data_IF_982134863758
#
_entry.id   IF_982134863758
#
_cell.length_a   1.000
_cell.length_b   1.000
_cell.length_c   1.000
_cell.angle_alpha   90.00
_cell.angle_beta   90.00
_cell.angle_gamma   90.00
#
_symmetry.space_group_name_H-M   'P 1'
#
loop_
_entity.id
_entity.type
_entity.pdbx_description
1 polymer ?
#
# COMPACT_ATOMS: atom_id res chain seq x y z
N UNK A 1 5.13 4.88 21.85
CA UNK A 1 3.92 3.99 21.59
C UNK A 1 2.69 4.63 22.62
N UNK A 2 1.33 4.44 22.02
CA UNK A 2 0.36 4.90 22.88
C UNK A 2 0.18 3.70 23.89
N UNK A 3 -0.10 4.17 24.99
CA UNK A 3 -0.04 3.47 26.28
C UNK A 3 -2.01 2.85 26.21
N UNK A 4 -1.76 1.40 25.69
CA UNK A 4 -3.12 0.54 26.08
C UNK A 4 -4.36 0.86 26.63
N UNK A 5 -3.53 1.28 27.95
CA UNK A 5 -4.31 1.42 29.27
C UNK A 5 -4.64 2.99 29.99
N UNK A 6 -4.23 3.84 28.61
CA UNK A 6 -4.94 5.51 29.18
C UNK A 6 -6.15 5.79 28.21
N UNK A 7 -6.44 4.72 26.94
CA UNK A 7 -7.56 5.92 26.11
C UNK A 7 -9.21 5.12 26.70
N UNK A 8 -9.57 6.01 26.35
CA UNK A 8 -11.01 5.76 27.34
C UNK A 8 -12.21 4.87 25.91
N UNK A 9 -11.86 5.25 24.63
CA UNK A 9 -12.62 4.78 24.03
C UNK A 9 -11.56 4.32 22.41
N UNK A 10 -11.91 3.29 21.77
CA UNK A 10 -11.34 3.39 20.40
C UNK A 10 -12.90 3.17 19.20
N UNK A 11 -11.93 3.73 17.81
CA UNK A 11 -12.61 3.90 17.08
C UNK A 11 -12.03 2.96 16.18
N UNK A 12 -12.61 2.49 15.02
CA UNK A 12 -12.40 1.64 13.89
C UNK A 12 -12.94 2.07 12.85
N UNK A 13 -12.32 3.03 11.64
CA UNK A 13 -12.85 4.04 10.84
C UNK A 13 -11.74 3.47 9.55
N UNK A 14 -11.91 3.85 7.78
CA UNK A 14 -11.49 3.68 6.72
C UNK A 14 -10.66 4.72 6.47
N UNK A 15 -8.89 4.70 6.47
CA UNK A 15 -8.42 5.41 6.18
C UNK A 15 -8.60 5.98 4.96
N UNK A 16 -8.55 7.36 4.61
CA UNK A 16 -8.78 7.96 3.31
C UNK A 16 -7.20 7.74 2.15
N UNK A 17 -7.02 7.67 1.09
CA UNK A 17 -5.44 8.15 0.78
C UNK A 17 -4.80 8.71 1.15
N UNK A 18 -5.34 10.18 1.37
CA UNK A 18 -4.72 11.43 1.99
C UNK A 18 -4.14 11.09 2.99
N UNK A 19 -4.42 10.29 4.14
CA UNK A 19 -4.59 9.55 5.42
C UNK A 19 -3.52 8.54 5.59
N UNK A 20 -3.29 7.55 4.13
CA UNK A 20 -1.95 6.66 4.09
C UNK A 20 -1.16 7.29 4.21
N UNK A 21 -1.08 8.50 3.04
CA UNK A 21 0.24 8.70 2.59
C UNK A 21 0.64 10.28 3.22
N UNK A 22 0.21 10.58 4.38
CA UNK A 22 0.51 11.09 5.14
C UNK A 22 1.32 10.22 6.68
N UNK A 23 0.74 8.74 6.68
CA UNK A 23 1.86 8.07 7.66
C UNK A 23 3.10 7.32 6.75
N UNK A 24 3.05 7.53 5.72
CA UNK A 24 4.27 6.95 4.53
C UNK A 24 5.59 7.71 4.40
N UNK A 25 6.44 6.67 4.91
CA UNK A 25 8.04 7.42 4.09
C UNK A 25 8.15 7.21 2.95
N UNK A 26 7.33 7.03 2.42
CA UNK A 26 8.03 6.99 0.45
C UNK A 26 6.83 6.20 -0.63
N UNK A 27 7.15 6.39 -1.15
CA UNK A 27 6.71 5.42 -2.13
C UNK A 27 7.00 4.10 -2.64
N UNK A 28 6.80 2.93 -3.13
CA UNK A 28 7.01 1.25 -3.31
C UNK A 28 7.09 1.54 -4.50
N UNK A 29 7.82 1.74 -5.42
CA UNK A 29 7.71 1.59 -7.13
C UNK A 29 7.77 0.64 -7.28
N UNK A 30 8.34 -0.77 -6.88
CA UNK A 30 9.32 -1.81 -7.59
C UNK A 30 8.99 -3.15 -6.44
N UNK A 31 8.45 -4.26 -7.02
CA UNK A 31 8.29 -5.17 -6.18
C UNK A 31 9.10 -6.23 -5.96
N UNK A 32 10.59 -5.78 -6.05
CA UNK A 32 11.75 -6.21 -5.43
C UNK A 32 11.84 -6.41 -4.39
N UNK A 33 12.12 -7.22 -3.74
CA UNK A 33 12.75 -6.97 -2.00
C UNK A 33 13.88 -7.19 -1.79
N UNK A 34 15.11 -7.84 -2.12
CA UNK A 34 16.30 -7.98 -1.80
C UNK A 34 16.82 -8.57 -2.83
N UNK A 35 18.29 -8.22 -3.13
CA UNK A 35 19.04 -8.25 -4.36
C UNK A 35 19.87 -9.47 -4.16
N UNK A 36 19.81 -10.91 -4.70
CA UNK A 36 20.00 -12.20 -4.47
C UNK A 36 21.37 -12.08 -4.38
N UNK A 37 22.34 -11.24 -5.15
CA UNK A 37 23.57 -11.48 -5.32
C UNK A 37 24.20 -10.59 -4.03
N UNK A 38 23.97 -9.78 -3.47
CA UNK A 38 24.32 -8.57 -2.56
C UNK A 38 23.48 -9.25 -1.37
N UNK A 39 22.39 -9.49 -1.27
CA UNK A 39 21.58 -10.00 0.04
C UNK A 39 21.17 -8.24 0.42
N UNK A 40 21.61 -7.45 -0.26
CA UNK A 40 20.87 -5.83 0.30
C UNK A 40 19.46 -5.52 -0.24
N UNK A 41 18.88 -5.12 0.63
CA UNK A 41 17.50 -4.49 -0.39
C UNK A 41 17.65 -3.65 -1.31
N UNK A 42 16.58 -3.75 -2.44
CA UNK A 42 16.38 -2.89 -3.58
C UNK A 42 16.09 -1.62 -3.07
N UNK A 43 16.69 -0.40 -3.96
CA UNK A 43 15.74 0.48 -3.72
C UNK A 43 14.82 0.84 -4.27
N UNK A 44 13.76 1.63 -3.75
CA UNK A 44 11.89 1.56 -4.31
C UNK A 44 11.37 0.05 -3.98
N UNK A 45 11.94 -0.46 -3.90
CA UNK A 45 11.56 -1.71 -3.55
C UNK A 45 10.67 -2.31 -1.98
N UNK A 46 10.02 -2.92 -1.78
CA UNK A 46 9.02 -3.78 -0.83
C UNK A 46 10.63 -3.64 0.73
N UNK A 47 11.61 -3.72 0.78
CA UNK A 47 12.25 -3.45 2.44
C UNK A 47 13.46 -2.46 1.74
N UNK A 48 13.27 -1.42 1.28
CA UNK A 48 14.36 -0.16 0.84
C UNK A 48 14.56 0.58 2.08
N UNK A 49 15.71 0.50 2.04
CA UNK A 49 16.19 0.87 3.74
C UNK A 49 16.18 2.57 3.60
N UNK A 50 15.64 3.31 2.85
CA UNK A 50 15.11 4.81 2.64
C UNK A 50 13.79 4.88 3.18
N UNK A 51 12.92 4.17 2.68
CA UNK A 51 11.41 4.33 3.17
C UNK A 51 11.38 3.38 4.35
N UNK A 52 12.10 2.23 4.43
CA UNK A 52 11.62 1.94 5.66
C UNK A 52 12.87 1.66 6.92
N UNK A 53 13.89 2.34 6.68
CA UNK A 53 15.31 2.55 8.00
C UNK A 53 15.81 1.36 7.76
N UNK A 54 17.39 1.42 8.03
CA UNK A 54 18.73 0.78 7.97
C UNK A 54 18.27 -0.83 8.01
N UNK A 55 18.63 -1.62 7.83
CA UNK A 55 19.12 -3.22 8.13
C UNK A 55 19.85 -3.57 9.67
N UNK A 56 20.67 -2.21 9.87
CA UNK A 56 21.60 -2.42 10.50
C UNK A 56 21.75 -1.28 11.78
N UNK A 57 21.50 -1.29 13.04
CA UNK A 57 21.54 -0.37 14.26
C UNK A 57 22.86 0.42 13.78
N UNK A 58 22.39 1.98 14.01
CA UNK A 58 22.99 2.74 13.98
C UNK A 58 24.02 2.63 12.72
N UNK A 59 23.57 2.29 11.56
CA UNK A 59 24.27 2.53 10.11
C UNK A 59 23.45 2.68 8.73
N UNK A 60 24.19 3.57 8.49
CA UNK A 60 23.45 3.61 6.62
C UNK A 60 23.68 2.49 6.01
N UNK A 61 23.02 2.42 4.88
CA UNK A 61 23.31 1.42 3.59
C UNK A 61 24.89 1.29 2.79
N UNK A 62 24.77 2.54 2.61
CA UNK A 62 26.49 2.86 2.05
C UNK A 62 27.91 2.61 3.28
N UNK A 63 27.33 2.65 4.33
CA UNK A 63 28.10 2.76 5.35
C UNK A 63 29.17 3.75 5.65
N UNK A 64 28.97 5.00 5.50
CA UNK A 64 29.81 6.69 5.64
C UNK A 64 29.23 6.57 6.94
N UNK A 65 28.15 6.36 7.41
CA UNK A 65 27.98 6.74 8.81
C UNK A 65 27.42 5.71 9.54
N UNK A 66 28.16 5.15 10.49
CA UNK A 66 28.43 4.51 11.96
C UNK A 66 28.48 4.65 13.16
N UNK A 67 27.76 4.19 14.05
CA UNK A 67 27.83 4.01 15.37
C UNK A 67 26.51 5.75 15.50
N UNK A 68 25.95 5.76 17.20
CA UNK A 68 25.15 6.45 17.66
C UNK A 68 25.48 7.93 17.61
N UNK A 69 26.68 8.24 17.47
CA UNK A 69 26.98 9.63 17.62
C UNK A 69 26.33 10.23 16.36
N UNK A 70 25.90 9.18 15.37
CA UNK A 70 25.58 10.03 14.32
C UNK A 70 23.76 9.66 14.16
N UNK A 71 23.26 9.56 15.12
CA UNK A 71 21.44 9.16 15.11
C UNK A 71 21.00 10.84 14.54
N UNK A 72 19.77 9.94 13.94
CA UNK A 72 19.02 11.08 12.91
C UNK A 72 19.58 11.73 11.84
N UNK A 73 20.63 11.81 11.48
CA UNK A 73 21.70 12.29 10.07
C UNK A 73 21.12 11.31 9.79
N UNK A 74 20.29 11.79 7.80
CA UNK A 74 20.17 11.50 6.91
C UNK A 74 21.21 11.26 5.81
N UNK A 75 22.18 10.25 5.32
CA UNK A 75 23.46 10.19 5.12
C UNK A 75 22.99 10.92 3.81
N UNK A 76 23.81 11.65 2.97
CA UNK A 76 24.09 12.18 1.95
C UNK A 76 24.19 11.38 0.40
N UNK A 77 24.56 10.60 0.87
CA UNK A 77 25.58 9.40 -0.32
C UNK A 77 24.02 8.61 -0.74
N UNK A 78 23.39 7.91 0.48
CA UNK A 78 22.35 6.92 0.08
C UNK A 78 21.12 7.29 0.71
N UNK A 79 20.91 8.29 1.27
CA UNK A 79 19.42 8.72 1.89
C UNK A 79 19.03 7.91 3.01
N UNK A 80 19.51 7.14 3.34
CA UNK A 80 19.03 6.08 4.44
C UNK A 80 19.37 6.99 5.86
N UNK A 81 18.38 7.19 7.06
CA UNK A 81 18.58 7.74 8.13
C UNK A 81 19.18 6.72 8.80
N UNK A 82 20.41 7.28 10.05
CA UNK A 82 21.06 6.76 10.96
C UNK A 82 20.31 6.45 11.84
N UNK A 83 19.44 5.22 12.22
CA UNK A 83 18.58 4.81 13.63
C UNK A 83 18.85 3.53 13.51
N UNK A 84 17.53 2.97 15.03
CA UNK A 84 17.48 1.72 14.92
C UNK A 84 17.16 0.78 13.81
N UNK A 85 17.04 -0.73 13.68
CA UNK A 85 16.26 -1.28 12.79
C UNK A 85 15.04 -1.66 13.13
N UNK A 86 14.50 -1.25 14.32
CA UNK A 86 13.16 -1.44 15.07
C UNK A 86 12.27 -0.41 13.88
N UNK A 87 12.80 1.06 14.00
CA UNK A 87 11.61 1.50 13.57
C UNK A 87 11.44 0.74 11.73
N UNK A 88 11.91 -0.09 11.06
CA UNK A 88 11.13 -0.97 10.23
C UNK A 88 10.20 -1.33 10.37
N UNK A 89 9.78 -1.75 11.78
CA UNK A 89 8.14 -2.93 11.76
C UNK A 89 7.17 -1.35 12.45
N UNK A 90 7.64 -0.17 12.48
CA UNK A 90 6.71 0.70 13.07
C UNK A 90 6.69 1.62 11.82
N UNK A 91 7.27 1.70 10.73
CA UNK A 91 7.37 2.76 9.63
C UNK A 91 6.89 2.02 8.51
N UNK A 92 5.46 3.11 7.87
CA UNK A 92 4.86 2.94 6.62
C UNK A 92 5.25 3.23 5.74
N UNK A 93 5.08 2.86 4.30
CA UNK A 93 5.06 3.12 3.03
C UNK A 93 3.75 2.98 2.42
N UNK A 94 3.85 3.11 1.03
CA UNK A 94 2.62 2.87 0.31
C UNK A 94 2.73 2.94 -1.29
N UNK A 95 1.77 2.67 -1.95
CA UNK A 95 2.24 1.68 -3.00
C UNK A 95 0.78 3.18 -3.55
N UNK A 96 1.37 3.56 -4.66
CA UNK A 96 0.39 4.44 -5.92
C UNK A 96 -0.41 3.38 -7.06
N UNK A 97 -1.48 3.19 -6.42
CA UNK A 97 -2.53 2.22 -7.81
C UNK A 97 -2.83 3.00 -8.92
N UNK A 98 -2.39 1.84 -10.22
CA UNK A 98 -2.67 2.74 -11.16
C UNK A 98 -3.97 3.06 -11.69
N UNK A 99 -5.29 2.49 -11.02
CA UNK A 99 -6.74 2.25 -10.81
C UNK A 99 -6.90 2.10 -10.31
N UNK A 100 -8.76 3.41 -9.51
CA UNK A 100 -9.19 2.76 -7.78
C UNK A 100 -9.52 1.46 -7.79
N UNK A 101 -9.32 1.38 -6.68
CA UNK A 101 -9.85 -0.39 -6.26
C UNK A 101 -10.70 -0.37 -5.13
N UNK A 102 -12.01 -0.86 -4.74
CA UNK A 102 -12.71 -0.78 -4.42
C UNK A 102 -12.59 -1.33 -2.81
N UNK A 103 -13.21 -0.93 -1.57
CA UNK A 103 -12.45 -1.81 -0.34
C UNK A 103 -13.66 -2.79 0.20
N UNK A 104 -13.17 -3.93 0.23
CA UNK A 104 -13.68 -4.95 0.37
C UNK A 104 -14.67 -5.02 1.53
N UNK A 105 -14.94 -4.37 1.73
CA UNK A 105 -16.04 -4.15 3.25
C UNK A 105 -17.39 -3.89 2.18
N UNK A 106 -17.60 -3.06 0.92
CA UNK A 106 -18.33 -2.87 0.21
C UNK A 106 -18.56 -4.12 -0.51
N UNK A 107 -18.00 -4.63 -1.13
CA UNK A 107 -17.85 -5.96 -1.88
C UNK A 107 -18.00 -7.03 -1.67
N UNK A 108 -17.14 -7.82 -0.69
CA UNK A 108 -18.10 -8.85 -0.13
C UNK A 108 -18.19 -9.53 1.39
N UNK A 109 -19.28 -8.17 1.61
CA UNK A 109 -20.00 -8.54 2.41
C UNK A 109 -21.29 -9.32 2.08
N UNK A 110 -22.11 -9.79 3.21
CA UNK A 110 -23.44 -10.72 2.83
C UNK A 110 -24.63 -9.89 3.73
N UNK A 111 -25.44 -9.02 3.16
CA UNK A 111 -25.56 -8.94 1.74
C UNK A 111 -24.56 -7.62 0.84
N UNK A 112 -23.61 -8.17 0.03
CA UNK A 112 -23.14 -7.05 -0.96
C UNK A 112 -23.84 -5.94 -1.07
N UNK A 113 -23.12 -4.72 -0.44
CA UNK A 113 -23.92 -3.39 -0.57
C UNK A 113 -24.28 -3.16 -1.92
N UNK A 114 -22.48 -3.16 -3.01
CA UNK A 114 -22.31 -2.55 -4.00
C UNK A 114 -23.37 -3.31 -5.01
N UNK A 115 -23.27 -4.99 -4.90
CA UNK A 115 -24.12 -5.39 -5.65
C UNK A 115 -25.74 -5.23 -5.77
N UNK A 116 -26.03 -4.84 -4.35
CA UNK A 116 -27.71 -4.44 -4.43
C UNK A 116 -27.35 -2.91 -5.18
N UNK A 117 -26.62 -1.87 -4.50
CA UNK A 117 -26.48 -0.76 -4.99
C UNK A 117 -27.13 -0.66 -6.70
N UNK A 118 -25.74 -1.40 -7.01
CA UNK A 118 -25.87 -1.36 -8.92
C UNK A 118 -26.45 -2.70 -9.41
N UNK A 119 -27.62 -2.91 -8.64
CA UNK A 119 -28.57 -4.38 -8.89
C UNK A 119 -27.94 -5.29 -9.72
N UNK A 120 -26.37 -5.92 -9.62
CA UNK A 120 -25.40 -7.00 -10.26
C UNK A 120 -25.27 -8.28 -9.71
N UNK A 121 -24.97 -8.93 -10.10
CA UNK A 121 -24.66 -10.14 -8.72
C UNK A 121 -23.24 -10.11 -8.41
N UNK A 122 -22.82 -11.13 -7.29
CA UNK A 122 -21.89 -10.63 -6.54
C UNK A 122 -20.69 -11.18 -7.35
N UNK A 123 -21.21 -12.63 -8.31
CA UNK A 123 -19.70 -12.45 -9.76
C UNK A 123 -19.42 -11.84 -10.10
N UNK A 124 -20.42 -11.11 -10.72
CA UNK A 124 -20.61 -9.90 -12.21
C UNK A 124 -19.75 -8.90 -11.77
N UNK A 125 -19.82 -8.83 -10.46
CA UNK A 125 -19.05 -7.29 -10.19
C UNK A 125 -17.84 -7.77 -9.60
N UNK A 126 -17.65 -8.93 -9.26
CA UNK A 126 -16.23 -9.62 -9.09
C UNK A 126 -15.19 -9.83 -10.40
N UNK A 127 -15.74 -9.69 -10.98
CA UNK A 127 -15.27 -10.15 -12.77
C UNK A 127 -14.77 -8.86 -13.17
N UNK A 128 -15.83 -7.93 -12.94
CA UNK A 128 -15.07 -6.16 -12.73
C UNK A 128 -14.49 -5.61 -11.64
N UNK A 129 -14.74 -6.14 -10.86
CA UNK A 129 -13.79 -5.45 -9.57
C UNK A 129 -12.02 -5.85 -9.99
N UNK A 130 -11.80 -6.87 -10.46
CA UNK A 130 -10.68 -7.59 -10.33
C UNK A 130 -9.91 -7.53 -12.21
N UNK A 131 -10.58 -6.60 -12.79
CA UNK A 131 -10.53 -6.68 -14.25
C UNK A 131 -10.20 -7.42 -14.73
N UNK A 132 -11.32 -8.98 -14.56
CA UNK A 132 -11.43 -9.90 -15.76
C UNK A 132 -12.50 -9.38 -16.83
N UNK A 133 -12.96 -8.63 -16.52
CA UNK A 133 -14.03 -8.20 -17.55
C UNK A 133 -14.95 -6.77 -17.20
N UNK A 134 -15.55 -6.29 -18.68
CA UNK A 134 -15.77 -4.78 -18.55
C UNK A 134 -17.35 -5.07 -18.11
N UNK A 135 -18.03 -3.91 -18.11
CA UNK A 135 -19.79 -3.67 -17.76
C UNK A 135 -19.90 -3.09 -18.79
N UNK A 136 -21.00 -2.87 -19.35
CA UNK A 136 -21.58 -2.00 -20.41
C UNK A 136 -22.08 -1.01 -19.69
N UNK A 137 -21.62 0.21 -19.60
CA UNK A 137 -22.53 1.06 -18.32
C UNK A 137 -23.55 2.47 -19.89
N UNK A 138 -23.06 2.21 -20.80
CA UNK A 138 -23.66 3.00 -21.75
C UNK A 138 -24.22 2.19 -23.22
N UNK A 139 -25.36 1.46 -23.57
CA UNK A 139 -25.06 0.63 -24.95
C UNK A 139 -25.23 1.22 -26.65
N UNK A 140 -25.84 2.73 -25.75
CA UNK A 140 -25.90 4.02 -27.41
C UNK A 140 -26.55 2.86 -28.25
N UNK A 141 -26.09 3.09 -29.75
CA UNK A 141 -26.96 2.34 -30.84
C UNK A 141 -26.42 1.13 -31.27
N UNK A 142 -26.03 0.16 -29.74
CA UNK A 142 -25.14 -1.28 -29.92
C UNK A 142 -26.45 -1.98 -29.62
N UNK A 143 -26.28 -3.66 -30.18
CA UNK A 143 -27.70 -4.74 -29.40
C UNK A 143 -27.03 -4.84 -27.91
N UNK A 144 -26.02 -4.20 -27.75
CA UNK A 144 -25.55 -4.63 -26.16
C UNK A 144 -26.62 -4.39 -25.16
N UNK A 145 -27.24 -5.22 -24.16
CA UNK A 145 -27.54 -4.75 -23.00
C UNK A 145 -26.67 -3.83 -22.05
N UNK A 146 -27.62 -3.10 -21.13
CA UNK A 146 -26.86 -2.37 -19.84
C UNK A 146 -26.60 -3.04 -18.77
N UNK A 147 -25.30 -2.97 -18.55
CA UNK A 147 -25.00 -3.92 -17.19
C UNK A 147 -24.41 -5.48 -17.68
N UNK A 148 -24.56 -5.49 -19.00
CA UNK A 148 -24.10 -6.73 -19.78
C UNK A 148 -23.01 -7.13 -19.51
N UNK A 149 -21.95 -8.24 -18.86
CA UNK A 149 -20.68 -8.46 -18.49
C UNK A 149 -20.13 -8.69 -20.42
N UNK A 150 -19.00 -8.43 -20.67
CA UNK A 150 -18.18 -8.39 -21.45
C UNK A 150 -16.80 -8.74 -21.67
N UNK A 151 -16.09 -9.96 -21.73
CA UNK A 151 -15.13 -10.48 -21.82
C UNK A 151 -14.07 -9.74 -23.14
N UNK A 152 -12.82 -9.67 -23.31
CA UNK A 152 -12.22 -9.79 -24.14
C UNK A 152 -12.13 -11.21 -25.20
#
# INVERSE_FOLDING_TARGET
MVDVNRFKSMQITLASPSKVRSWSYGEVKKPETINYRTLKPEREGLFDEVIFGPTKDWECACGKYKRIRYRGIVCDRCGVEVTRTKVRRERMGHIELKAPVSNIWYFKGIPSRMGLTLDMSPRALEEVIYFAAYVVIDPKDTPLEHKSIMTE
#
